data_IF_259654368962
#
_entry.id   IF_259654368962
#
_cell.length_a   1.000
_cell.length_b   1.000
_cell.length_c   1.000
_cell.angle_alpha   90.00
_cell.angle_beta   90.00
_cell.angle_gamma   90.00
#
_symmetry.space_group_name_H-M   'P 1'
#
loop_
_entity.id
_entity.type
_entity.pdbx_description
1 polymer ?
#
# COMPACT_ATOMS: atom_id res chain seq x y z
N UNK A 1 21.99 2.02 21.33
CA UNK A 1 20.69 1.05 20.30
C UNK A 1 19.76 1.53 21.07
N UNK A 2 19.51 1.89 22.03
CA UNK A 2 18.19 2.14 23.02
C UNK A 2 17.27 3.31 22.83
N UNK A 3 17.79 4.59 22.15
CA UNK A 3 17.26 6.34 22.20
C UNK A 3 16.18 5.77 21.77
N UNK A 4 16.06 5.21 20.35
CA UNK A 4 14.71 5.66 19.82
C UNK A 4 13.11 4.85 20.51
N UNK A 5 13.55 3.13 20.70
CA UNK A 5 12.34 2.52 21.43
C UNK A 5 11.53 3.43 22.35
N UNK A 6 12.16 3.63 23.76
CA UNK A 6 11.48 4.78 24.50
C UNK A 6 10.78 6.25 24.43
N UNK A 7 11.85 6.89 23.73
CA UNK A 7 11.51 7.91 22.52
C UNK A 7 10.28 7.81 22.14
N UNK A 8 9.92 7.00 21.01
CA UNK A 8 9.30 6.69 20.23
C UNK A 8 7.81 5.91 21.37
N UNK A 9 7.94 5.27 22.15
CA UNK A 9 6.69 5.05 23.19
C UNK A 9 6.28 6.46 23.94
N UNK A 10 7.22 6.82 24.15
CA UNK A 10 6.60 8.14 24.94
C UNK A 10 5.80 9.14 23.89
N UNK A 11 5.91 9.52 22.45
CA UNK A 11 5.58 10.26 21.75
C UNK A 11 3.96 9.72 21.13
N UNK A 12 3.99 7.57 21.00
CA UNK A 12 2.87 7.44 20.73
C UNK A 12 1.96 6.98 21.55
N UNK A 13 1.95 7.25 23.05
CA UNK A 13 0.82 6.89 24.31
C UNK A 13 1.01 7.81 25.34
N UNK A 14 2.00 8.92 25.65
CA UNK A 14 1.88 10.06 26.55
C UNK A 14 1.50 10.96 25.87
N UNK A 15 0.17 11.62 26.22
CA UNK A 15 -0.39 12.94 26.12
C UNK A 15 -0.29 14.02 26.04
N UNK A 16 -0.25 15.01 25.20
CA UNK A 16 0.62 16.43 24.93
C UNK A 16 -0.02 17.55 25.31
N UNK A 17 0.11 18.33 26.00
CA UNK A 17 -0.63 19.59 26.22
C UNK A 17 0.02 20.64 25.02
N UNK A 18 1.09 20.85 25.05
CA UNK A 18 1.63 21.91 24.10
C UNK A 18 2.70 22.38 24.10
N UNK A 19 3.70 20.83 24.14
CA UNK A 19 5.39 20.63 23.32
C UNK A 19 5.94 19.61 23.34
N UNK A 20 6.20 19.15 22.56
CA UNK A 20 7.55 17.78 22.36
C UNK A 20 8.00 17.37 23.28
N UNK A 21 8.64 18.23 24.11
CA UNK A 21 9.56 17.96 25.43
C UNK A 21 8.76 17.87 26.32
N UNK A 22 6.96 18.01 26.51
CA UNK A 22 6.30 17.74 27.51
C UNK A 22 6.67 16.09 27.74
N UNK A 23 6.74 15.46 27.03
CA UNK A 23 6.51 14.02 27.02
C UNK A 23 7.90 13.67 28.13
N UNK A 24 8.91 14.28 27.98
CA UNK A 24 9.84 14.08 29.06
C UNK A 24 10.39 14.91 29.85
N UNK A 25 9.71 16.15 30.01
CA UNK A 25 10.17 17.61 31.04
C UNK A 25 11.58 18.08 31.09
N UNK A 26 12.27 17.51 29.92
CA UNK A 26 13.62 18.16 29.97
C UNK A 26 14.37 18.56 28.41
N UNK A 27 15.04 19.74 28.63
CA UNK A 27 15.41 19.85 27.50
C UNK A 27 16.76 19.11 26.67
N UNK A 28 17.29 18.58 27.47
CA UNK A 28 18.37 18.11 26.94
C UNK A 28 18.44 16.54 27.49
N UNK A 29 17.56 15.65 26.57
CA UNK A 29 17.16 14.23 27.00
C UNK A 29 18.35 13.19 26.55
N UNK A 30 18.36 12.42 27.88
CA UNK A 30 19.64 11.34 27.47
C UNK A 30 18.57 9.89 27.98
N UNK A 31 19.80 8.92 27.17
CA UNK A 31 18.96 7.47 27.25
C UNK A 31 18.08 7.29 28.60
N UNK A 32 18.78 7.82 29.82
CA UNK A 32 18.36 7.40 30.98
C UNK A 32 16.87 8.23 31.62
N UNK A 33 16.63 9.11 30.76
CA UNK A 33 15.84 10.10 30.60
C UNK A 33 14.27 9.64 30.32
N UNK A 34 14.77 8.96 29.16
CA UNK A 34 13.58 8.91 28.90
C UNK A 34 13.08 7.49 29.29
N UNK A 35 13.51 6.54 29.46
CA UNK A 35 13.84 5.44 30.79
C UNK A 35 13.16 6.09 31.64
N UNK A 36 13.04 6.57 32.84
CA UNK A 36 12.85 6.86 33.77
C UNK A 36 11.19 7.57 33.52
N UNK A 37 11.03 8.31 31.87
CA UNK A 37 10.11 9.41 32.02
C UNK A 37 9.24 8.18 31.83
N UNK A 38 9.05 7.07 31.10
CA UNK A 38 8.61 6.13 30.31
C UNK A 38 7.84 5.21 31.12
N UNK A 39 8.99 4.87 32.32
CA UNK A 39 8.47 4.34 33.42
C UNK A 39 7.08 4.52 34.06
N UNK A 40 7.58 6.33 34.71
CA UNK A 40 6.17 7.16 35.33
C UNK A 40 5.27 6.54 34.94
N UNK A 41 5.24 7.10 33.52
CA UNK A 41 4.14 6.98 32.79
C UNK A 41 3.35 5.74 32.75
N UNK A 42 3.86 4.30 33.05
CA UNK A 42 3.29 3.14 32.58
C UNK A 42 2.97 2.99 34.29
N UNK A 43 3.57 3.52 35.07
CA UNK A 43 2.76 3.56 36.34
C UNK A 43 1.50 4.08 36.72
N UNK A 44 1.49 5.45 35.83
CA UNK A 44 -0.17 6.31 35.82
C UNK A 44 -1.23 5.10 35.58
N UNK A 45 -2.48 5.60 36.08
CA UNK A 45 -3.52 5.06 35.68
C UNK A 45 -4.02 4.66 34.12
N UNK A 46 -3.72 5.86 33.34
CA UNK A 46 -4.06 6.27 32.64
C UNK A 46 -3.24 5.22 31.69
N UNK A 47 -1.87 4.84 31.40
CA UNK A 47 -1.55 4.00 31.08
C UNK A 47 -2.00 2.58 30.92
N UNK A 48 -2.43 2.42 31.95
CA UNK A 48 -3.40 1.02 31.99
C UNK A 48 -4.15 0.80 31.41
N UNK A 49 -4.68 1.62 30.76
CA UNK A 49 -6.12 2.08 30.23
C UNK A 49 -5.81 2.37 28.86
N UNK A 50 -4.90 2.14 28.03
CA UNK A 50 -4.51 2.91 27.19
C UNK A 50 -3.35 2.17 26.49
N UNK A 51 -2.45 1.67 26.88
CA UNK A 51 -1.58 1.39 26.51
C UNK A 51 -1.60 -0.80 26.09
N UNK A 52 -1.15 -0.68 24.88
CA UNK A 52 -1.74 -2.10 25.06
C UNK A 52 -1.09 -3.42 25.32
N UNK A 53 -1.21 -4.25 26.05
CA UNK A 53 0.30 -5.38 26.79
C UNK A 53 0.71 -4.42 27.79
N UNK A 54 0.41 -3.85 28.49
CA UNK A 54 0.56 -2.33 29.50
C UNK A 54 1.79 -3.53 30.25
N UNK A 55 1.41 -4.67 31.16
CA UNK A 55 1.80 -5.62 32.22
C UNK A 55 3.25 -5.89 31.80
N UNK A 56 3.14 -6.45 30.23
CA UNK A 56 4.74 -6.81 29.41
C UNK A 56 5.45 -5.63 29.14
N UNK A 57 4.95 -4.65 29.04
CA UNK A 57 5.95 -3.05 28.86
C UNK A 57 6.79 -2.80 30.10
N UNK A 58 5.55 -2.90 31.57
CA UNK A 58 6.28 -2.78 32.35
C UNK A 58 7.31 -3.51 32.84
N UNK A 59 7.12 -4.90 32.67
CA UNK A 59 8.29 -5.86 32.89
C UNK A 59 9.63 -5.58 32.41
N UNK A 60 9.17 -5.67 30.83
CA UNK A 60 10.05 -5.19 30.09
C UNK A 60 11.25 -4.00 30.53
N UNK A 61 11.12 -3.08 30.69
CA UNK A 61 10.98 -1.51 31.06
C UNK A 61 12.02 -1.65 32.65
N UNK A 62 11.14 -2.92 33.84
CA UNK A 62 12.24 -3.36 34.81
C UNK A 62 13.61 -3.84 34.60
N UNK A 63 13.45 -4.98 33.68
CA UNK A 63 14.59 -5.71 33.04
C UNK A 63 15.80 -4.57 32.71
N UNK A 64 15.83 -3.59 32.32
CA UNK A 64 16.87 -2.96 32.29
C UNK A 64 17.53 -1.91 32.99
N UNK A 65 16.91 -2.15 34.42
CA UNK A 65 17.56 -1.63 35.28
C UNK A 65 18.32 -2.70 36.22
N UNK A 66 18.82 -4.09 35.65
CA UNK A 66 18.92 -4.93 36.23
C UNK A 66 20.06 -5.64 35.83
N UNK A 67 20.46 -5.52 34.37
CA UNK A 67 21.77 -5.61 33.71
C UNK A 67 22.87 -4.81 33.64
N UNK A 68 23.76 -4.64 34.52
CA UNK A 68 25.11 -4.17 34.59
C UNK A 68 25.89 -5.31 35.11
N UNK A 69 26.33 -6.08 33.85
CA UNK A 69 27.67 -7.34 34.01
C UNK A 69 27.03 -8.51 33.33
N UNK A 70 27.13 -9.07 32.44
CA UNK A 70 26.76 -10.26 31.94
C UNK A 70 25.85 -11.00 31.20
N UNK A 71 25.15 -10.62 30.23
CA UNK A 71 24.13 -10.69 29.46
C UNK A 71 24.88 -11.61 28.24
N UNK A 72 23.79 -13.20 28.19
CA UNK A 72 23.84 -14.23 26.86
C UNK A 72 22.97 -13.48 26.09
N UNK A 73 23.12 -13.61 24.64
CA UNK A 73 22.48 -12.84 24.05
C UNK A 73 20.99 -13.71 23.84
N UNK A 74 20.06 -13.12 23.69
CA UNK A 74 18.70 -13.02 23.73
C UNK A 74 18.05 -13.69 22.61
N UNK A 75 17.72 -14.85 22.36
CA UNK A 75 17.29 -15.28 20.82
C UNK A 75 16.11 -15.08 20.37
N UNK A 76 16.60 -14.54 18.84
CA UNK A 76 15.32 -13.87 17.96
C UNK A 76 14.31 -14.19 18.06
N UNK A 77 14.19 -15.14 18.53
CA UNK A 77 12.48 -15.96 18.15
C UNK A 77 11.59 -15.25 18.34
N UNK A 78 10.94 -14.29 19.52
CA UNK A 78 10.49 -13.65 19.89
C UNK A 78 9.57 -12.39 19.40
N UNK A 79 10.55 -11.94 18.58
CA UNK A 79 10.15 -10.49 17.75
C UNK A 79 8.89 -10.52 16.76
N UNK A 80 7.67 -10.46 16.82
CA UNK A 80 6.61 -10.28 16.24
C UNK A 80 6.30 -8.73 16.01
N UNK A 81 6.33 -8.51 14.51
CA UNK A 81 6.55 -6.84 14.29
C UNK A 81 5.04 -6.47 14.26
N UNK A 82 4.01 -5.57 14.77
CA UNK A 82 3.11 -4.93 14.40
C UNK A 82 2.12 -5.47 13.31
N UNK A 83 2.91 -5.42 11.73
CA UNK A 83 2.06 -5.81 10.72
C UNK A 83 1.94 -7.47 10.98
N UNK A 84 2.45 -8.04 11.45
CA UNK A 84 2.01 -9.68 11.82
C UNK A 84 0.74 -10.05 12.63
N UNK A 85 0.86 -8.79 13.93
CA UNK A 85 -0.01 -9.31 14.66
C UNK A 85 -1.34 -8.98 13.78
N UNK A 86 -1.78 -7.48 12.99
CA UNK A 86 -2.95 -6.91 12.43
C UNK A 86 -3.48 -7.95 11.31
N UNK A 87 -2.17 -8.61 10.89
CA UNK A 87 -2.65 -9.81 9.62
C UNK A 87 -3.36 -11.07 10.18
N UNK A 88 -3.21 -11.20 11.74
CA UNK A 88 -3.44 -12.47 12.43
C UNK A 88 -5.18 -11.85 12.42
N UNK A 89 -5.13 -10.91 13.16
CA UNK A 89 -6.53 -10.30 13.47
C UNK A 89 -8.10 -10.21 12.40
N UNK A 90 -7.04 -10.40 11.15
CA UNK A 90 -8.40 -10.30 9.79
C UNK A 90 -8.81 -11.32 9.28
N UNK A 91 -7.57 -12.56 9.96
CA UNK A 91 -8.29 -13.93 9.96
C UNK A 91 -9.76 -14.40 10.64
N UNK A 92 -9.88 -13.78 11.90
CA UNK A 92 -10.78 -13.94 13.16
C UNK A 92 -12.33 -13.78 12.18
N UNK A 93 -12.39 -12.60 11.64
CA UNK A 93 -13.64 -12.46 11.43
C UNK A 93 -14.38 -12.30 10.13
N UNK A 94 -13.90 -13.19 8.99
CA UNK A 94 -14.54 -13.34 7.50
C UNK A 94 -15.07 -14.74 7.98
N UNK A 95 -16.97 -14.47 8.05
CA UNK A 95 -17.47 -16.10 8.08
C UNK A 95 -18.97 -15.24 7.10
N UNK A 96 -18.34 -14.41 5.94
CA UNK A 96 -19.04 -14.11 4.96
C UNK A 96 -19.40 -15.51 3.94
N UNK A 97 -19.64 -15.47 3.52
CA UNK A 97 -20.19 -17.02 2.44
C UNK A 97 -19.99 -17.20 1.32
N UNK A 98 -18.82 -16.44 0.87
CA UNK A 98 -18.16 -16.69 -0.65
C UNK A 98 -17.11 -17.71 -0.14
N UNK A 99 -17.10 -18.90 -0.88
CA UNK A 99 -16.26 -20.28 -1.17
C UNK A 99 -14.69 -20.08 -1.24
N UNK A 100 -14.17 -19.05 -0.21
CA UNK A 100 -13.09 -18.38 -0.05
C UNK A 100 -12.25 -19.92 0.51
N UNK A 101 -10.98 -20.30 -0.58
CA UNK A 101 -10.02 -21.18 -0.25
C UNK A 101 -9.39 -20.77 1.22
N UNK A 102 -9.62 -21.93 2.27
CA UNK A 102 -9.46 -21.65 3.40
C UNK A 102 -8.12 -20.98 3.95
N UNK A 103 -7.79 -20.32 3.64
CA UNK A 103 -6.69 -18.80 4.07
C UNK A 103 -6.22 -19.07 5.08
N UNK A 104 -6.51 -19.31 5.86
CA UNK A 104 -6.01 -19.81 6.81
C UNK A 104 -4.93 -20.07 7.45
N UNK A 105 -4.82 -21.56 6.55
CA UNK A 105 -4.06 -23.12 6.78
C UNK A 105 -2.49 -22.74 5.32
N UNK A 106 -2.84 -21.77 4.99
CA UNK A 106 -2.05 -21.51 3.60
C UNK A 106 -0.91 -21.44 4.37
N UNK A 107 0.17 -21.86 4.62
CA UNK A 107 1.47 -20.95 4.93
C UNK A 107 2.10 -20.07 4.03
N UNK A 108 2.14 -18.94 3.73
CA UNK A 108 2.89 -18.45 2.79
C UNK A 108 4.51 -18.20 2.69
N UNK A 109 5.09 -19.09 3.88
CA UNK A 109 6.51 -19.36 3.31
C UNK A 109 6.77 -20.11 2.39
N UNK A 110 5.60 -21.28 2.32
CA UNK A 110 6.10 -22.10 0.99
C UNK A 110 5.84 -21.42 -0.25
N UNK A 111 5.28 -20.12 -0.76
CA UNK A 111 5.08 -19.23 -1.91
C UNK A 111 6.67 -19.55 -2.33
N UNK A 112 7.76 -18.87 -1.25
CA UNK A 112 9.10 -19.33 -1.57
C UNK A 112 9.80 -20.45 -2.44
N UNK A 113 9.02 -21.66 -2.03
CA UNK A 113 9.29 -22.79 -3.05
C UNK A 113 8.81 -23.00 -4.04
N UNK A 114 7.90 -22.13 -4.44
CA UNK A 114 7.80 -22.11 -5.91
C UNK A 114 8.33 -21.33 -7.13
N UNK A 115 9.89 -20.38 -6.28
CA UNK A 115 10.46 -19.58 -6.87
C UNK A 115 12.02 -19.89 -6.54
N UNK A 116 12.59 -20.04 -7.84
CA UNK A 116 14.36 -20.87 -8.23
C UNK A 116 15.14 -19.87 -7.08
N UNK A 117 16.43 -20.13 -6.85
CA UNK A 117 17.86 -19.19 -5.86
C UNK A 117 18.00 -17.90 -7.14
N UNK A 118 17.82 -18.76 -8.60
CA UNK A 118 18.11 -17.58 -9.40
C UNK A 118 16.87 -16.51 -9.54
N UNK A 119 16.03 -16.78 -9.33
CA UNK A 119 14.77 -15.94 -9.64
C UNK A 119 14.39 -15.11 -8.78
N UNK A 120 15.15 -15.90 -7.19
CA UNK A 120 14.67 -14.83 -5.48
C UNK A 120 16.11 -13.65 -5.71
N UNK A 121 16.71 -14.37 -6.61
CA UNK A 121 18.21 -13.16 -6.90
C UNK A 121 18.18 -12.30 -7.95
N UNK A 122 17.18 -12.43 -8.87
CA UNK A 122 16.67 -11.38 -9.76
C UNK A 122 15.65 -10.58 -9.33
N UNK A 123 14.98 -10.80 -8.25
CA UNK A 123 14.19 -9.81 -7.94
C UNK A 123 14.65 -8.15 -7.63
N UNK A 124 15.48 -8.32 -6.63
CA UNK A 124 16.18 -6.46 -6.85
C UNK A 124 16.39 -5.89 -7.67
N UNK A 125 16.73 -6.61 -8.87
CA UNK A 125 17.11 -6.07 -10.59
C UNK A 125 15.91 -6.15 -11.38
N UNK A 126 14.43 -7.06 -11.04
CA UNK A 126 13.07 -7.10 -11.57
C UNK A 126 12.60 -5.82 -11.84
N UNK A 127 12.50 -5.12 -11.19
CA UNK A 127 12.07 -4.33 -11.36
C UNK A 127 12.80 -2.93 -12.91
N UNK A 128 13.77 -3.20 -12.56
CA UNK A 128 14.79 -2.92 -13.90
C UNK A 128 14.51 -3.41 -14.89
N UNK A 129 14.24 -4.63 -15.10
CA UNK A 129 14.19 -5.50 -15.90
C UNK A 129 12.74 -5.54 -16.65
N UNK A 130 11.87 -5.44 -16.08
CA UNK A 130 10.30 -5.16 -16.23
C UNK A 130 10.28 -3.58 -16.98
N UNK A 131 11.07 -2.72 -16.37
CA UNK A 131 11.12 -1.18 -17.05
C UNK A 131 11.92 -1.54 -18.76
N UNK A 132 12.80 -2.35 -18.54
CA UNK A 132 13.39 -2.24 -19.96
C UNK A 132 12.65 -3.18 -20.98
N UNK A 133 11.76 -4.25 -20.35
CA UNK A 133 11.02 -5.10 -21.39
C UNK A 133 9.57 -4.57 -21.53
N UNK A 134 9.39 -3.88 -20.84
CA UNK A 134 8.25 -2.76 -20.89
C UNK A 134 8.32 -1.93 -22.50
N UNK A 135 8.32 -2.79 -23.54
CA UNK A 135 7.93 -1.78 -24.58
C UNK A 135 7.30 -0.94 -24.51
N UNK A 136 7.00 0.53 -25.80
CA UNK A 136 6.55 1.03 -25.32
C UNK A 136 4.78 0.53 -25.65
N UNK A 137 3.86 0.94 -25.13
CA UNK A 137 2.66 0.59 -25.25
C UNK A 137 2.45 0.37 -26.38
N UNK A 138 2.21 -0.87 -27.47
CA UNK A 138 2.29 -0.87 -28.98
C UNK A 138 1.26 -0.71 -28.47
N UNK A 139 0.22 0.29 -30.05
CA UNK A 139 -1.03 0.26 -29.78
C UNK A 139 -1.75 -1.33 -30.38
N UNK A 140 -2.09 -1.98 -29.60
CA UNK A 140 -2.86 -3.37 -29.65
C UNK A 140 -4.02 -3.25 -29.10
N UNK A 141 -4.46 -2.46 -30.44
CA UNK A 141 -5.89 -2.63 -30.82
C UNK A 141 -7.11 -3.83 -30.59
N UNK A 142 -7.29 -4.17 -29.41
CA UNK A 142 -7.99 -5.44 -28.91
C UNK A 142 -9.44 -5.43 -29.86
N UNK A 143 -9.60 -6.51 -30.51
CA UNK A 143 -10.52 -6.91 -31.21
C UNK A 143 -11.70 -6.78 -30.53
N UNK A 144 -13.15 -5.96 -30.57
CA UNK A 144 -13.88 -6.03 -30.31
C UNK A 144 -15.24 -5.91 -30.74
N UNK A 145 -16.18 -6.64 -30.98
CA UNK A 145 -17.13 -7.23 -31.45
C UNK A 145 -18.32 -5.93 -31.11
N UNK A 146 -18.75 -5.27 -31.74
CA UNK A 146 -19.70 -4.72 -31.89
C UNK A 146 -20.58 -4.36 -31.51
N UNK A 147 -21.05 -5.99 -32.11
CA UNK A 147 -22.73 -6.74 -31.99
C UNK A 147 -23.03 -6.99 -30.76
N UNK A 148 -22.00 -7.87 -30.11
CA UNK A 148 -22.42 -7.97 -28.63
C UNK A 148 -22.82 -6.65 -27.80
N UNK A 149 -22.74 -5.70 -27.87
CA UNK A 149 -23.45 -4.35 -27.28
C UNK A 149 -24.74 -4.47 -26.09
N UNK A 150 -24.37 -4.13 -25.58
CA UNK A 150 -26.31 -4.05 -25.00
C UNK A 150 -26.51 -2.61 -25.02
N UNK A 151 -28.07 -2.44 -25.14
CA UNK A 151 -28.62 -1.15 -25.44
C UNK A 151 -27.96 -0.07 -25.04
N UNK A 152 -27.47 -0.14 -23.96
CA UNK A 152 -27.03 1.36 -23.38
C UNK A 152 -24.84 1.44 -23.83
N UNK A 153 -24.75 0.37 -24.26
CA UNK A 153 -23.48 0.68 -24.58
C UNK A 153 -23.76 0.98 -26.02
N UNK A 154 -24.25 0.62 -27.21
CA UNK A 154 -24.76 1.13 -28.17
C UNK A 154 -25.08 2.00 -28.11
N UNK A 155 -25.42 3.09 -27.52
CA UNK A 155 -26.58 4.26 -27.76
C UNK A 155 -25.17 5.09 -27.20
N UNK A 156 -24.37 4.98 -26.20
CA UNK A 156 -23.11 5.49 -25.78
C UNK A 156 -21.96 5.58 -26.64
N UNK A 157 -22.39 4.38 -27.57
CA UNK A 157 -21.07 4.84 -28.67
C UNK A 157 -21.60 5.18 -30.21
N UNK A 158 -22.73 5.21 -30.24
CA UNK A 158 -23.34 5.71 -30.85
C UNK A 158 -23.07 7.71 -31.28
N UNK A 159 -23.68 7.71 -30.10
CA UNK A 159 -23.66 9.52 -29.34
C UNK A 159 -22.09 9.62 -29.82
N UNK A 160 -20.77 9.12 -29.45
CA UNK A 160 -19.36 9.14 -30.08
C UNK A 160 -19.11 8.85 -31.04
N UNK A 161 -19.94 8.18 -32.12
CA UNK A 161 -19.91 8.16 -33.32
C UNK A 161 -20.46 8.81 -34.20
N UNK A 162 -21.71 9.72 -34.15
CA UNK A 162 -22.14 10.73 -34.39
C UNK A 162 -21.52 11.59 -34.03
N UNK A 163 -20.81 12.36 -33.12
CA UNK A 163 -20.26 13.44 -32.63
C UNK A 163 -18.95 13.90 -33.92
N UNK A 164 -18.33 12.83 -33.60
CA UNK A 164 -16.61 12.49 -34.18
C UNK A 164 -16.62 12.57 -35.52
N UNK A 165 -17.69 12.07 -36.13
CA UNK A 165 -18.17 12.39 -37.48
C UNK A 165 -18.31 13.72 -37.94
N UNK A 166 -19.23 14.53 -37.39
CA UNK A 166 -19.59 16.16 -37.17
C UNK A 166 -17.82 17.08 -37.30
N UNK A 167 -18.17 17.99 -38.51
CA UNK A 167 -17.20 18.54 -38.47
C UNK A 167 -17.93 20.20 -37.83
N UNK A 168 -16.97 21.20 -36.51
CA UNK A 168 -17.26 22.22 -36.13
C UNK A 168 -18.70 22.63 -35.22
N UNK A 169 -18.85 21.27 -34.78
CA UNK A 169 -19.76 21.13 -32.99
C UNK A 169 -18.90 21.75 -32.34
N UNK A 170 -19.58 21.83 -31.17
CA UNK A 170 -18.94 22.41 -29.32
C UNK A 170 -18.37 20.90 -29.26
N UNK A 171 -17.39 21.13 -28.29
CA UNK A 171 -16.85 19.65 -27.60
C UNK A 171 -17.96 18.63 -27.03
N UNK A 172 -17.91 17.59 -27.35
CA UNK A 172 -19.12 16.52 -26.58
C UNK A 172 -18.56 16.33 -25.32
N UNK A 173 -19.29 16.62 -23.80
CA UNK A 173 -18.95 16.25 -22.47
C UNK A 173 -19.60 14.94 -22.53
N UNK A 174 -19.26 13.67 -22.23
CA UNK A 174 -19.97 12.32 -21.71
C UNK A 174 -19.85 11.89 -20.54
N UNK A 175 -20.39 11.74 -19.83
CA UNK A 175 -20.37 10.39 -18.72
C UNK A 175 -20.82 9.47 -18.88
N UNK A 176 -20.55 8.06 -18.73
CA UNK A 176 -21.09 7.25 -18.98
C UNK A 176 -20.68 5.97 -17.41
N UNK A 177 -21.57 5.87 -16.63
CA UNK A 177 -21.64 5.52 -16.19
C UNK A 177 -22.08 3.81 -16.08
N UNK A 178 -21.84 2.96 -14.67
CA UNK A 178 -22.62 1.91 -14.54
C UNK A 178 -21.79 1.08 -13.73
N UNK A 179 -22.15 -0.13 -13.44
CA UNK A 179 -22.11 -1.01 -12.33
C UNK A 179 -20.62 -1.79 -12.34
N UNK A 180 -19.95 -2.60 -11.91
CA UNK A 180 -18.79 -3.33 -11.52
C UNK A 180 -19.09 -4.28 -12.71
N UNK A 181 -18.17 -5.09 -13.60
CA UNK A 181 -18.75 -6.41 -14.58
C UNK A 181 -19.69 -5.87 -15.75
N UNK A 182 -19.91 -4.64 -15.85
CA UNK A 182 -20.68 -4.10 -16.63
C UNK A 182 -20.16 -3.35 -18.47
N UNK A 183 -19.11 -4.09 -18.29
CA UNK A 183 -18.36 -3.78 -20.02
C UNK A 183 -17.82 -2.91 -20.31
N UNK A 184 -17.85 -1.67 -19.59
CA UNK A 184 -17.31 -0.62 -19.57
C UNK A 184 -15.53 -0.51 -20.09
N UNK A 185 -14.97 -1.44 -19.95
CA UNK A 185 -13.53 -1.54 -20.42
C UNK A 185 -13.25 -1.96 -21.93
N UNK A 186 -14.55 -2.77 -22.34
CA UNK A 186 -15.12 -3.00 -23.89
C UNK A 186 -16.00 -1.79 -24.74
N UNK A 187 -16.41 -0.89 -23.94
CA UNK A 187 -16.75 0.22 -24.50
C UNK A 187 -15.35 0.75 -24.70
N UNK A 188 -14.58 1.19 -23.88
CA UNK A 188 -13.60 2.10 -24.22
C UNK A 188 -12.92 1.59 -25.33
N UNK A 189 -12.58 0.22 -25.40
CA UNK A 189 -11.91 -0.41 -26.44
C UNK A 189 -12.46 -0.21 -27.52
N UNK A 190 -13.53 -0.38 -27.36
CA UNK A 190 -14.18 0.12 -28.68
C UNK A 190 -14.16 1.50 -29.46
N UNK A 191 -14.46 2.37 -29.09
CA UNK A 191 -13.96 3.57 -29.09
C UNK A 191 -12.85 3.97 -29.53
N UNK A 192 -11.54 3.79 -28.63
CA UNK A 192 -10.41 3.56 -28.89
C UNK A 192 -10.21 2.87 -30.41
N UNK A 193 -10.80 1.83 -30.75
CA UNK A 193 -10.50 1.31 -32.29
C UNK A 193 -10.72 2.20 -33.03
N UNK A 194 -12.23 2.60 -32.91
CA UNK A 194 -12.80 3.32 -34.19
C UNK A 194 -11.98 4.94 -34.21
N UNK A 195 -11.35 5.87 -32.87
CA UNK A 195 -10.69 7.07 -33.66
C UNK A 195 -9.22 6.93 -33.95
N UNK A 196 -8.68 5.41 -33.04
CA UNK A 196 -7.58 5.67 -33.19
C UNK A 196 -6.63 6.23 -32.49
N UNK A 197 -5.90 7.22 -33.70
CA UNK A 197 -4.25 7.52 -32.98
C UNK A 197 -4.85 9.05 -32.41
N UNK A 198 -6.09 9.38 -32.68
CA UNK A 198 -7.00 10.87 -32.60
C UNK A 198 -7.25 10.50 -31.07
N UNK A 199 -7.11 9.84 -30.22
CA UNK A 199 -7.88 9.57 -29.23
C UNK A 199 -6.67 8.87 -28.51
N UNK A 200 -6.39 9.59 -27.11
CA UNK A 200 -5.99 9.42 -25.63
C UNK A 200 -6.86 8.68 -25.11
N UNK A 201 -6.07 7.41 -24.16
CA UNK A 201 -6.91 6.95 -23.25
C UNK A 201 -5.90 6.76 -21.94
N UNK A 202 -6.91 7.55 -20.81
CA UNK A 202 -6.33 7.80 -19.75
C UNK A 202 -6.79 7.52 -18.65
N UNK A 203 -6.21 7.07 -17.19
CA UNK A 203 -6.58 6.60 -15.66
C UNK A 203 -6.19 7.77 -14.85
N UNK A 204 -6.57 7.86 -13.53
CA UNK A 204 -5.91 8.40 -12.33
C UNK A 204 -4.85 7.58 -12.02
N UNK A 205 -4.93 6.33 -11.55
CA UNK A 205 -4.21 5.37 -11.15
C UNK A 205 -3.43 3.99 -12.22
N UNK A 206 -2.05 3.60 -11.85
CA UNK A 206 -1.75 2.86 -12.86
C UNK A 206 -1.78 1.40 -13.17
N UNK A 207 -2.59 0.73 -12.10
CA UNK A 207 -3.72 -0.03 -12.09
C UNK A 207 -4.85 -0.02 -13.31
N UNK A 208 -5.40 1.10 -13.09
CA UNK A 208 -6.79 1.34 -14.08
C UNK A 208 -6.54 1.45 -14.93
N UNK A 209 -5.08 2.47 -15.77
CA UNK A 209 -4.46 2.60 -16.70
C UNK A 209 -3.92 1.37 -18.06
N UNK A 210 -3.12 0.39 -17.20
CA UNK A 210 -3.06 -1.03 -17.35
C UNK A 210 -4.18 -1.77 -17.89
N UNK A 211 -5.00 -1.62 -16.94
CA UNK A 211 -6.78 -2.60 -17.59
C UNK A 211 -6.97 -2.16 -18.87
N UNK A 212 -7.42 -1.17 -19.30
CA UNK A 212 -7.64 -0.24 -20.32
C UNK A 212 -6.50 -0.18 -21.53
N UNK A 213 -5.10 -0.69 -21.40
CA UNK A 213 -4.24 -0.42 -22.52
C UNK A 213 -3.68 1.37 -22.48
N UNK A 214 -4.12 1.69 -21.54
CA UNK A 214 -4.00 3.25 -21.51
C UNK A 214 -2.86 4.05 -20.64
N UNK A 215 -2.86 5.26 -20.12
CA UNK A 215 -1.72 6.06 -20.08
C UNK A 215 -2.61 6.38 -18.45
N UNK A 216 -2.00 7.03 -17.19
CA UNK A 216 -2.50 7.84 -16.71
C UNK A 216 -2.29 8.90 -16.84
N UNK A 217 -2.82 9.76 -15.97
CA UNK A 217 -3.30 11.50 -16.74
C UNK A 217 -1.95 11.99 -16.18
N UNK A 218 -1.27 12.18 -15.34
CA UNK A 218 0.15 12.16 -14.83
C UNK A 218 1.27 11.85 -15.66
N UNK A 219 1.38 10.79 -16.33
CA UNK A 219 2.37 10.43 -17.47
C UNK A 219 1.80 11.05 -18.78
N UNK A 220 0.27 11.40 -19.05
CA UNK A 220 0.29 11.71 -20.41
C UNK A 220 0.40 13.49 -20.35
N UNK A 221 0.47 13.91 -18.96
CA UNK A 221 0.54 15.74 -18.74
C UNK A 221 1.49 15.82 -18.66
N UNK A 222 2.86 14.90 -18.15
CA UNK A 222 3.86 14.97 -17.57
C UNK A 222 4.02 15.63 -16.26
N UNK A 223 3.23 15.37 -15.80
CA UNK A 223 2.56 15.92 -14.07
C UNK A 223 3.71 15.64 -13.02
N UNK A 224 4.19 16.25 -12.08
CA UNK A 224 4.70 16.31 -11.16
C UNK A 224 4.67 14.77 -9.97
N UNK A 225 5.12 13.60 -10.27
CA UNK A 225 4.62 13.05 -8.35
C UNK A 225 5.38 13.52 -7.38
N UNK A 226 4.55 14.24 -6.24
CA UNK A 226 4.98 14.63 -5.23
C UNK A 226 6.06 13.54 -4.69
N UNK A 227 7.28 13.53 -4.84
CA UNK A 227 8.13 12.06 -3.88
C UNK A 227 7.93 12.36 -2.42
N UNK A 228 6.81 11.22 -1.89
CA UNK A 228 7.31 11.04 -0.65
C UNK A 228 8.72 10.22 -0.34
N UNK A 229 9.72 10.70 0.18
CA UNK A 229 10.84 10.36 0.75
C UNK A 229 10.73 8.99 1.70
N UNK A 230 9.95 8.07 0.97
CA UNK A 230 10.33 6.90 1.52
C UNK A 230 11.69 6.24 1.33
N UNK A 231 12.53 6.59 2.58
CA UNK A 231 14.15 5.44 2.23
C UNK A 231 13.66 4.20 2.16
N UNK A 232 13.39 3.55 1.14
CA UNK A 232 13.56 1.82 0.99
C UNK A 232 14.96 1.88 1.71
N UNK A 233 14.66 1.43 3.15
CA UNK A 233 15.73 0.83 4.17
C UNK A 233 16.42 -1.01 2.76
N UNK A 234 17.15 -1.04 1.90
CA UNK A 234 17.61 -2.23 1.35
C UNK A 234 17.78 -3.35 2.88
N UNK A 235 17.03 -4.21 2.72
CA UNK A 235 17.03 -5.39 3.77
C UNK A 235 18.54 -6.18 3.60
N UNK A 236 19.19 -5.38 4.86
CA UNK A 236 20.21 -6.70 4.92
C UNK A 236 19.54 -7.84 5.15
N UNK A 237 20.34 -9.02 4.55
CA UNK A 237 20.48 -10.03 4.26
C UNK A 237 21.74 -10.26 5.50
N UNK A 238 21.02 -11.15 6.33
CA UNK A 238 21.80 -11.96 7.52
C UNK A 238 22.46 -13.04 6.72
#
# INVERSE_FOLDING_TARGET
>A
MFFNKYFLALLKYKSWKNSINDAWGSENPDDNTYISAWKEFLNSPYAKQHVPNWEEKLHGALDCVVQSVDDPVPNEDSYQEDWMISANLHNSKINDGCQTVDQTLYDWSLDRQNYSEVQTSEMTQWIETKKKDNAPLTNHYVTVDITCFSERQNLAYQIILNHASKKGKEPLLLIVTGEAGTGKSYLINAVRNYLKDKCAVTATTGKAAYNINGITVHSLLKLPVAASSHKIYPGKVL
#
